data_IF_588160185189
#
_entry.id   IF_588160185189
#
_cell.length_a   1.000
_cell.length_b   1.000
_cell.length_c   1.000
_cell.angle_alpha   90.00
_cell.angle_beta   90.00
_cell.angle_gamma   90.00
#
_symmetry.space_group_name_H-M   'P 1'
#
loop_
_entity.id
_entity.type
_entity.pdbx_description
1 polymer ?
#
# COMPACT_ATOMS: atom_id res chain seq x y z
N UNK A 1 -0.78 -14.56 -4.69
CA UNK A 1 -0.60 -15.22 -3.55
C UNK A 1 -0.21 -14.04 -2.56
N UNK A 2 -0.96 -13.85 -1.70
CA UNK A 2 -0.62 -12.83 -0.27
C UNK A 2 1.12 -12.66 0.04
N UNK A 3 1.20 -11.59 0.20
CA UNK A 3 2.49 -11.32 0.61
C UNK A 3 2.39 -12.07 2.40
N UNK A 4 3.68 -13.03 3.15
CA UNK A 4 2.76 -13.54 4.59
C UNK A 4 3.40 -12.42 5.56
N UNK A 5 4.98 -11.62 4.86
CA UNK A 5 5.33 -10.78 6.00
C UNK A 5 4.49 -9.14 6.47
N UNK A 6 3.33 -9.50 5.43
CA UNK A 6 2.61 -7.77 6.02
C UNK A 6 1.29 -8.21 7.17
N UNK A 7 1.47 -9.45 7.84
CA UNK A 7 0.54 -9.68 8.19
C UNK A 7 1.69 -9.72 9.90
N UNK A 8 3.07 -9.76 10.08
CA UNK A 8 3.63 -9.22 11.26
C UNK A 8 3.65 -7.88 10.96
N UNK A 9 4.20 -7.44 9.92
CA UNK A 9 4.31 -5.84 10.06
C UNK A 9 3.12 -5.19 10.39
N UNK A 10 2.25 -5.48 10.12
CA UNK A 10 0.90 -4.56 10.60
C UNK A 10 0.80 -4.16 12.08
N UNK A 11 1.40 -5.46 13.14
CA UNK A 11 1.66 -5.22 14.36
C UNK A 11 2.62 -3.92 14.44
N UNK A 12 3.44 -2.90 13.80
CA UNK A 12 4.37 -2.03 13.69
C UNK A 12 3.31 -0.78 14.16
N UNK A 13 3.00 -0.42 14.66
CA UNK A 13 1.20 0.49 14.20
C UNK A 13 2.22 2.10 14.86
N UNK A 14 3.37 1.99 15.22
CA UNK A 14 4.05 3.55 14.71
C UNK A 14 5.11 3.79 13.50
N UNK A 15 5.07 2.41 13.28
CA UNK A 15 6.17 3.04 11.60
C UNK A 15 5.66 4.12 10.75
N UNK A 16 6.54 4.66 10.38
CA UNK A 16 5.78 6.04 9.87
C UNK A 16 6.52 5.83 8.23
N UNK A 17 7.45 4.83 7.81
CA UNK A 17 7.97 4.78 6.45
C UNK A 17 7.71 2.98 6.09
N UNK A 18 7.21 2.77 4.90
CA UNK A 18 7.05 1.48 4.53
C UNK A 18 7.74 1.58 3.40
N UNK A 19 8.89 0.83 2.88
CA UNK A 19 8.91 0.51 1.35
C UNK A 19 8.50 -1.02 1.28
N UNK A 20 8.07 -1.05 0.03
CA UNK A 20 7.50 -2.39 -0.28
C UNK A 20 7.72 -2.40 -2.11
N UNK A 21 8.68 -1.62 -2.78
CA UNK A 21 8.92 -1.09 -3.97
C UNK A 21 9.26 -2.81 -4.79
N UNK A 22 8.90 -3.07 -6.11
CA UNK A 22 9.12 -4.54 -6.44
C UNK A 22 9.08 -5.57 -5.73
N UNK A 23 7.84 -5.78 -5.00
CA UNK A 23 7.14 -7.10 -4.31
C UNK A 23 6.11 -7.35 -5.06
N UNK A 24 5.94 -8.71 -4.69
CA UNK A 24 4.25 -9.35 -5.42
C UNK A 24 3.33 -9.31 -4.70
N UNK A 25 2.65 -8.00 -4.33
CA UNK A 25 1.88 -7.73 -3.40
C UNK A 25 0.68 -7.36 -4.62
N UNK A 26 -0.35 -7.72 -3.65
CA UNK A 26 -1.66 -7.76 -4.23
C UNK A 26 -2.41 -6.74 -3.28
N UNK A 27 -4.10 -6.32 -3.98
CA UNK A 27 -4.74 -5.23 -3.11
C UNK A 27 -4.99 -6.35 -1.58
N UNK A 28 -5.10 -7.27 -1.65
CA UNK A 28 -5.48 -7.85 -0.16
C UNK A 28 -4.41 -8.01 0.95
N UNK A 29 -3.04 -7.52 0.04
CA UNK A 29 -2.13 -7.37 0.97
C UNK A 29 -2.22 -6.27 2.07
N UNK A 30 -2.47 -4.73 0.78
CA UNK A 30 -2.72 -3.48 1.05
C UNK A 30 -3.52 -3.33 2.25
N UNK A 31 -4.72 -4.34 2.68
CA UNK A 31 -5.64 -4.53 3.85
C UNK A 31 -4.63 -4.35 5.04
N UNK A 32 -3.90 -5.20 5.46
CA UNK A 32 -3.11 -4.98 6.48
C UNK A 32 -1.45 -4.20 6.57
N UNK A 33 -1.47 -3.15 5.22
CA UNK A 33 -0.44 -2.29 5.05
C UNK A 33 -1.80 -0.95 5.86
N UNK A 34 -3.11 -1.13 5.45
CA UNK A 34 -4.00 0.35 5.74
C UNK A 34 -4.16 0.08 7.61
N UNK A 35 -3.40 -1.05 8.25
CA UNK A 35 -3.44 -0.92 9.88
C UNK A 35 -2.63 -0.58 10.26
N UNK A 36 -1.45 0.34 9.52
CA UNK A 36 -0.50 1.25 10.01
C UNK A 36 -1.07 2.34 10.04
N UNK A 37 -1.88 3.25 10.89
CA UNK A 37 -2.20 4.30 10.43
C UNK A 37 -1.17 5.54 10.97
N UNK A 38 -0.02 5.19 11.49
CA UNK A 38 0.64 6.03 11.75
C UNK A 38 1.71 6.35 10.36
N UNK A 39 1.85 5.70 9.21
CA UNK A 39 2.62 5.24 8.14
C UNK A 39 2.50 6.90 7.37
N UNK A 40 2.87 7.86 7.20
CA UNK A 40 3.85 8.71 6.78
C UNK A 40 3.78 9.08 4.60
N UNK A 41 4.90 7.56 4.76
CA UNK A 41 5.24 7.40 3.44
C UNK A 41 5.16 5.90 3.05
N UNK A 42 5.07 5.63 2.05
CA UNK A 42 4.47 4.00 1.59
C UNK A 42 4.94 4.42 -0.02
N UNK A 43 6.23 3.78 -0.34
CA UNK A 43 6.80 3.12 -1.48
C UNK A 43 5.95 2.05 -2.24
N UNK A 44 5.08 1.91 -3.00
CA UNK A 44 4.62 0.55 -3.92
C UNK A 44 5.13 0.89 -5.54
N UNK A 45 6.25 1.58 -6.02
CA UNK A 45 6.75 1.67 -7.29
C UNK A 45 6.79 -0.53 -7.58
N UNK A 46 6.62 -0.02 -8.54
CA UNK A 46 6.85 -1.40 -9.96
C UNK A 46 6.51 -3.07 -8.91
N UNK A 47 5.06 -2.45 -8.25
CA UNK A 47 4.32 -3.10 -7.51
C UNK A 47 3.04 -3.44 -8.87
N UNK A 48 2.80 -4.81 -9.63
CA UNK A 48 1.91 -4.71 -11.01
C UNK A 48 0.45 -5.27 -10.53
N UNK A 49 1.01 -6.20 -9.71
CA UNK A 49 -0.64 -6.68 -8.86
C UNK A 49 -1.45 -5.83 -7.85
N UNK A 50 -1.41 -4.99 -7.92
CA UNK A 50 -2.21 -3.37 -7.20
C UNK A 50 -2.98 -3.04 -8.16
N UNK A 51 -4.16 -3.04 -8.24
CA UNK A 51 -5.27 -2.56 -8.83
C UNK A 51 -6.36 -0.88 -8.16
N UNK A 52 -6.87 -0.08 -9.04
CA UNK A 52 -7.48 0.72 -7.90
C UNK A 52 -8.11 0.37 -6.72
N UNK A 53 -8.81 -1.01 -6.49
CA UNK A 53 -9.26 -1.64 -5.59
C UNK A 53 -8.30 -1.55 -4.58
N UNK A 54 -6.64 -1.52 -4.23
CA UNK A 54 -6.05 -1.84 -3.86
C UNK A 54 -5.99 -0.21 -2.87
N UNK A 55 -6.15 1.00 -3.31
CA UNK A 55 -5.86 2.26 -3.00
C UNK A 55 -7.40 2.48 -2.39
N UNK A 56 -8.28 2.13 -1.99
CA UNK A 56 -9.12 1.79 -1.23
C UNK A 56 -8.88 1.46 0.02
N UNK A 57 -8.22 0.44 0.31
CA UNK A 57 -7.11 0.19 1.35
C UNK A 57 -6.53 0.99 1.82
N UNK A 58 -5.51 2.19 0.60
CA UNK A 58 -4.43 3.08 1.03
C UNK A 58 -5.02 4.35 1.38
N UNK A 59 -6.25 4.59 1.36
CA UNK A 59 -7.11 5.74 1.56
C UNK A 59 -7.16 5.93 3.05
N UNK A 60 -7.30 4.85 3.53
CA UNK A 60 -7.79 4.70 5.10
C UNK A 60 -6.26 5.15 6.22
N UNK A 61 -5.17 5.35 5.45
CA UNK A 61 -3.92 6.18 5.97
C UNK A 61 -4.35 7.41 5.79
N UNK A 62 -4.58 8.16 7.16
CA UNK A 62 -5.01 9.57 7.16
C UNK A 62 -3.60 10.09 7.32
N UNK A 63 -3.04 9.82 8.03
CA UNK A 63 -1.32 10.03 8.26
C UNK A 63 -0.26 10.48 7.30
N UNK A 64 -0.72 9.50 5.92
CA UNK A 64 -0.12 9.28 4.82
C UNK A 64 0.19 11.08 4.06
N UNK A 65 1.47 11.33 3.58
CA UNK A 65 1.82 12.29 2.79
C UNK A 65 2.65 12.04 1.87
N UNK A 66 3.34 10.78 1.79
CA UNK A 66 3.93 10.64 0.28
C UNK A 66 3.67 9.06 -0.21
N UNK A 67 2.81 8.88 -1.41
CA UNK A 67 2.70 7.58 -2.05
C UNK A 67 3.32 7.68 -3.40
N UNK A 68 4.20 6.72 -3.27
CA UNK A 68 4.70 6.78 -4.93
C UNK A 68 4.43 5.09 -5.29
N UNK A 69 3.54 5.16 -6.80
CA UNK A 69 3.15 4.57 -7.58
C UNK A 69 3.46 4.02 -8.77
N UNK A 70 4.69 4.94 -8.63
CA UNK A 70 5.93 4.54 -10.01
C UNK A 70 5.80 3.19 -10.76
N UNK A 71 5.40 3.15 -11.53
CA UNK A 71 5.25 1.71 -12.79
C UNK A 71 4.27 0.63 -12.07
N UNK A 72 3.29 1.05 -11.51
CA UNK A 72 1.85 0.08 -11.03
C UNK A 72 1.13 0.38 -12.25
N UNK A 73 1.01 -0.57 -12.85
CA UNK A 73 0.50 -0.28 -14.34
C UNK A 73 -0.91 -0.91 -14.34
N UNK A 74 -1.80 -1.73 -13.29
CA UNK A 74 -3.00 -1.48 -13.19
C UNK A 74 -3.79 -0.67 -12.48
N UNK A 75 -3.32 0.12 -12.21
CA UNK A 75 -3.79 1.71 -11.27
C UNK A 75 -4.10 2.63 -12.45
N UNK A 76 -5.33 3.06 -12.36
CA UNK A 76 -5.69 4.13 -13.49
C UNK A 76 -6.36 5.43 -12.85
N UNK A 77 -6.43 6.32 -13.42
CA UNK A 77 -7.37 7.67 -12.72
C UNK A 77 -8.82 7.23 -12.01
N UNK A 78 -9.43 6.27 -12.01
CA UNK A 78 -11.00 5.44 -11.22
C UNK A 78 -9.92 5.26 -9.96
N UNK A 79 -8.69 4.65 -9.85
CA UNK A 79 -8.11 4.89 -8.04
C UNK A 79 -7.70 5.68 -7.35
N UNK A 80 -7.79 6.96 -8.23
CA UNK A 80 -7.44 8.87 -7.99
C UNK A 80 -8.93 8.93 -7.29
N UNK A 81 -10.18 8.27 -7.23
CA UNK A 81 -11.28 8.93 -6.79
C UNK A 81 -11.79 8.29 -5.28
N UNK A 82 -10.77 7.38 -4.59
CA UNK A 82 -11.14 7.42 -2.96
C UNK A 82 -10.16 8.44 -2.18
#
# INVERSE_FOLDING_TARGET
>A
MSYPGLEHLSRLTQLQQLDLQNNNITDADLEHVSKLTQLQKLDLSWCRDITDAGLGHVSRLTQLQQLNLTYCANITDTGLEH
#
